data_IF_080695305268
#
_entry.id   IF_080695305268
#
_cell.length_a   1.000
_cell.length_b   1.000
_cell.length_c   1.000
_cell.angle_alpha   90.00
_cell.angle_beta   90.00
_cell.angle_gamma   90.00
#
_symmetry.space_group_name_H-M   'P 1'
#
loop_
_entity.id
_entity.type
_entity.pdbx_description
1 polymer ?
#
# COMPACT_ATOMS: atom_id res chain seq x y z
N UNK A 1 35.23 -58.23 -20.13
CA UNK A 1 33.88 -57.45 -20.33
C UNK A 1 33.92 -56.26 -19.98
N UNK A 2 34.43 -55.05 -19.84
CA UNK A 2 34.20 -53.98 -18.94
C UNK A 2 32.21 -53.41 -19.21
N UNK A 3 31.64 -53.85 -18.20
CA UNK A 3 30.66 -52.73 -18.19
C UNK A 3 30.44 -51.44 -18.11
N UNK A 4 30.44 -50.45 -18.50
CA UNK A 4 30.40 -48.97 -18.51
C UNK A 4 29.36 -48.49 -17.62
N UNK A 5 29.13 -48.44 -16.04
CA UNK A 5 28.18 -47.18 -15.77
C UNK A 5 28.42 -45.98 -16.24
N UNK A 6 26.99 -45.93 -16.83
CA UNK A 6 26.70 -44.25 -16.97
C UNK A 6 26.43 -44.16 -15.64
N UNK A 7 26.76 -43.08 -15.37
CA UNK A 7 26.27 -41.40 -14.46
C UNK A 7 25.52 -41.30 -14.79
N UNK A 8 24.13 -41.08 -14.63
CA UNK A 8 23.40 -39.79 -15.27
C UNK A 8 23.40 -38.86 -14.26
N UNK A 9 24.00 -37.80 -14.45
CA UNK A 9 24.63 -36.70 -14.60
C UNK A 9 22.81 -36.09 -13.97
N UNK A 10 22.82 -35.62 -12.78
CA UNK A 10 21.30 -35.06 -12.01
C UNK A 10 21.49 -33.34 -13.17
N UNK A 11 20.68 -33.33 -14.10
CA UNK A 11 20.72 -31.80 -13.68
C UNK A 11 20.42 -31.17 -13.20
N UNK A 12 20.43 -30.25 -12.13
CA UNK A 12 20.11 -29.53 -11.20
C UNK A 12 19.42 -28.45 -12.20
N UNK A 13 18.06 -28.23 -11.98
CA UNK A 13 17.41 -27.19 -12.78
C UNK A 13 17.96 -25.81 -11.86
N UNK A 14 18.76 -25.18 -12.77
CA UNK A 14 19.00 -24.10 -12.81
C UNK A 14 17.63 -23.20 -12.88
N UNK A 15 17.31 -23.20 -12.13
CA UNK A 15 15.92 -21.98 -12.09
C UNK A 15 17.02 -20.83 -12.13
N UNK A 16 17.01 -20.47 -13.43
CA UNK A 16 17.79 -19.11 -14.30
C UNK A 16 17.31 -18.23 -13.01
N UNK A 17 17.99 -17.26 -12.54
CA UNK A 17 17.83 -16.21 -11.70
C UNK A 17 16.53 -15.42 -12.78
N UNK A 18 15.31 -15.82 -12.51
CA UNK A 18 15.18 -14.71 -13.47
C UNK A 18 14.44 -13.26 -12.68
N UNK A 19 15.52 -12.82 -13.27
CA UNK A 19 15.73 -11.10 -11.99
C UNK A 19 14.54 -10.14 -12.77
N UNK A 20 13.19 -10.99 -11.85
CA UNK A 20 11.82 -10.75 -11.67
C UNK A 20 12.28 -8.40 -11.85
N UNK A 21 12.69 -8.43 -12.67
CA UNK A 21 12.61 -6.60 -12.48
C UNK A 21 11.58 -6.06 -12.11
N UNK A 22 11.37 -6.12 -10.78
CA UNK A 22 10.35 -5.40 -10.38
C UNK A 22 10.70 -3.98 -10.24
N UNK A 23 9.55 -2.88 -11.23
CA UNK A 23 9.53 -1.60 -11.81
C UNK A 23 8.19 -0.92 -11.42
N UNK A 24 8.23 -0.06 -10.37
CA UNK A 24 9.65 0.72 -9.80
C UNK A 24 10.22 -0.08 -8.80
N UNK A 25 11.32 -0.19 -8.89
CA UNK A 25 12.36 -0.90 -8.38
C UNK A 25 12.12 -0.70 -6.70
N UNK A 26 12.28 -2.19 -5.66
CA UNK A 26 11.67 -1.79 -4.56
C UNK A 26 12.03 -0.42 -3.71
N UNK A 27 13.50 0.17 -3.84
CA UNK A 27 13.73 1.10 -3.25
C UNK A 27 13.23 2.66 -4.00
N UNK A 28 12.84 2.41 -4.98
CA UNK A 28 11.91 3.99 -5.99
C UNK A 28 10.24 3.75 -5.05
N UNK A 29 10.09 2.54 -5.14
CA UNK A 29 8.73 1.98 -4.05
C UNK A 29 8.89 2.90 -2.76
N UNK A 30 9.84 2.70 -2.23
CA UNK A 30 9.68 3.20 -0.86
C UNK A 30 9.93 4.83 -0.80
N UNK A 31 10.48 5.55 -1.82
CA UNK A 31 10.52 7.04 -2.17
C UNK A 31 9.23 7.59 -1.97
N UNK A 32 8.31 6.87 -3.47
CA UNK A 32 7.09 7.02 -3.62
C UNK A 32 6.39 7.18 -2.52
N UNK A 33 6.52 5.79 -1.81
CA UNK A 33 5.55 5.76 -0.85
C UNK A 33 5.71 6.93 0.78
N UNK A 34 6.82 6.98 0.83
CA UNK A 34 7.23 8.13 1.96
C UNK A 34 6.92 9.59 1.50
N UNK A 35 6.98 9.92 0.50
CA UNK A 35 6.42 11.14 -0.45
C UNK A 35 5.08 11.11 -0.68
N UNK A 36 4.61 10.11 -0.57
CA UNK A 36 3.05 9.87 -0.65
C UNK A 36 1.98 10.36 1.16
N UNK A 37 3.03 9.44 1.71
CA UNK A 37 2.73 9.74 3.01
C UNK A 37 2.75 11.07 3.66
N UNK A 38 3.79 11.47 3.23
CA UNK A 38 4.13 12.85 3.43
C UNK A 38 2.93 14.10 3.31
N UNK A 39 2.46 13.91 1.70
CA UNK A 39 1.80 14.67 0.77
C UNK A 39 0.55 14.64 2.18
N UNK A 40 0.19 12.97 2.66
CA UNK A 40 -1.36 13.15 3.10
C UNK A 40 -1.09 13.60 4.30
N UNK A 41 -0.01 13.70 5.40
CA UNK A 41 0.06 14.35 6.29
C UNK A 41 0.18 15.70 6.69
N UNK A 42 0.42 16.20 4.94
CA UNK A 42 0.68 17.72 5.44
C UNK A 42 -0.65 18.02 4.64
N UNK A 43 -1.77 17.42 4.43
CA UNK A 43 -2.74 17.59 3.47
C UNK A 43 -2.50 18.62 2.31
N UNK A 44 -1.46 18.02 1.29
CA UNK A 44 -0.48 19.28 0.53
C UNK A 44 -1.29 18.05 -0.94
N UNK A 45 -2.67 17.95 -1.30
CA UNK A 45 -3.00 17.34 -2.22
C UNK A 45 -2.11 17.43 -4.24
N UNK A 46 -2.00 18.79 -4.22
CA UNK A 46 -0.83 18.96 -5.33
C UNK A 46 0.68 18.47 -5.09
N UNK A 47 1.46 18.03 -4.18
CA UNK A 47 2.22 17.38 -4.04
C UNK A 47 2.00 15.61 -4.06
N UNK A 48 0.84 15.09 -3.95
CA UNK A 48 0.15 14.22 -4.28
C UNK A 48 -0.02 13.77 -5.27
N UNK A 49 -0.15 14.61 -6.24
CA UNK A 49 -0.62 14.70 -7.33
C UNK A 49 0.95 14.74 -8.46
N UNK A 50 1.79 15.06 -7.72
CA UNK A 50 3.37 14.67 -8.57
C UNK A 50 4.08 12.94 -8.48
N UNK A 51 3.51 12.27 -7.50
CA UNK A 51 3.50 10.83 -7.34
C UNK A 51 2.82 10.72 -7.58
N UNK A 52 1.19 10.29 -8.34
CA UNK A 52 0.34 9.44 -8.20
C UNK A 52 0.17 9.51 -10.22
N UNK A 53 -0.27 8.80 -10.42
CA UNK A 53 -0.99 9.11 -12.07
C UNK A 53 -2.04 9.98 -12.23
N UNK A 54 -2.34 10.67 -13.32
CA UNK A 54 -3.50 11.53 -13.03
C UNK A 54 -5.11 10.76 -13.12
N UNK A 55 -4.90 9.49 -13.54
CA UNK A 55 -6.14 8.87 -13.47
C UNK A 55 -6.25 7.95 -11.65
N UNK A 56 -5.45 8.61 -11.19
CA UNK A 56 -5.05 7.56 -9.26
C UNK A 56 -6.64 7.47 -8.84
N UNK A 57 -6.68 5.66 -8.62
CA UNK A 57 -7.81 5.64 -7.52
C UNK A 57 -7.48 4.80 -6.38
N UNK A 58 -8.82 5.97 -5.05
CA UNK A 58 -7.85 5.49 -3.75
C UNK A 58 -9.66 4.71 -3.54
N UNK A 59 -9.48 3.20 -2.64
CA UNK A 59 -10.81 2.88 -2.46
C UNK A 59 -10.44 2.23 -1.37
N UNK A 60 -11.69 2.38 -0.48
CA UNK A 60 -11.46 1.48 0.74
C UNK A 60 -12.71 0.64 0.53
N UNK A 61 -12.12 -0.29 1.74
CA UNK A 61 -13.19 -1.28 1.71
C UNK A 61 -13.52 -1.39 3.15
N UNK A 62 -14.57 -0.91 3.54
CA UNK A 62 -15.60 -0.55 4.59
C UNK A 62 -16.24 -1.69 5.38
N UNK A 63 -15.73 -2.62 6.24
CA UNK A 63 -16.20 -3.79 7.12
C UNK A 63 -17.38 -4.54 6.28
N UNK A 64 -18.27 -4.31 5.55
CA UNK A 64 -19.75 -4.49 5.25
C UNK A 64 -20.28 -4.45 3.82
N UNK A 65 -19.03 -4.89 2.86
CA UNK A 65 -19.61 -4.54 1.30
C UNK A 65 -19.48 -3.28 0.97
N UNK A 66 -19.32 -1.92 1.70
CA UNK A 66 -19.69 -0.85 0.78
C UNK A 66 -17.79 -0.39 0.66
N UNK A 67 -17.36 -0.31 -0.78
CA UNK A 67 -16.17 0.44 -1.31
C UNK A 67 -16.56 1.62 -1.64
N UNK A 68 -16.00 2.15 -0.87
CA UNK A 68 -15.72 4.22 -1.27
C UNK A 68 -14.72 4.36 -1.98
N UNK A 69 -14.94 4.79 -2.94
CA UNK A 69 -14.00 4.90 -4.18
C UNK A 69 -13.16 6.84 -4.17
N UNK A 70 -12.28 7.06 -4.04
CA UNK A 70 -11.92 8.22 -4.35
C UNK A 70 -11.08 8.85 -6.03
N UNK A 71 -11.84 9.38 -6.43
CA UNK A 71 -11.13 9.37 -8.14
C UNK A 71 -11.13 11.46 -8.31
N UNK A 72 -9.75 11.57 -8.37
CA UNK A 72 -9.56 13.01 -8.81
C UNK A 72 -9.28 13.62 -7.67
N UNK A 73 -8.03 15.06 -7.73
CA UNK A 73 -8.27 15.53 -6.36
C UNK A 73 -9.15 16.22 -5.70
N UNK A 74 -10.70 16.71 -6.12
CA UNK A 74 -11.20 17.34 -5.39
C UNK A 74 -12.15 16.14 -4.11
N UNK A 75 -12.42 15.16 -4.65
CA UNK A 75 -12.99 13.81 -4.06
C UNK A 75 -11.21 13.59 -3.18
N UNK A 76 -10.26 13.51 -3.01
CA UNK A 76 -8.99 13.51 -2.04
C UNK A 76 -9.21 14.38 -1.01
N UNK A 77 -8.97 15.69 -1.61
CA UNK A 77 -9.33 17.08 -0.58
C UNK A 77 -10.75 17.12 0.35
N UNK A 78 -11.80 16.38 -0.29
CA UNK A 78 -12.65 16.44 0.48
C UNK A 78 -12.70 15.52 1.67
N UNK A 79 -12.17 13.77 1.39
CA UNK A 79 -11.86 12.85 2.46
C UNK A 79 -10.95 13.41 3.35
N UNK A 80 -9.78 14.38 2.94
CA UNK A 80 -8.73 14.26 4.07
C UNK A 80 -9.57 15.81 4.82
N UNK A 81 -10.53 16.54 4.24
CA UNK A 81 -11.19 17.58 5.63
C UNK A 81 -12.16 16.62 6.52
N UNK A 82 -13.07 15.69 5.73
CA UNK A 82 -13.76 14.98 6.41
C UNK A 82 -13.01 13.69 7.69
N UNK A 83 -12.05 13.58 7.24
CA UNK A 83 -10.28 12.87 8.40
C UNK A 83 -10.84 13.59 9.45
N UNK A 84 -9.80 15.34 9.14
CA UNK A 84 -9.33 15.76 9.94
C UNK A 84 -10.57 16.39 11.09
N UNK A 85 -11.43 16.59 10.69
CA UNK A 85 -13.21 16.92 11.16
C UNK A 85 -13.47 15.80 11.98
N UNK A 86 -13.02 14.46 11.74
CA UNK A 86 -13.78 13.29 12.13
C UNK A 86 -13.04 12.75 13.53
N UNK A 87 -11.70 12.98 13.46
CA UNK A 87 -10.65 12.60 14.47
C UNK A 87 -9.65 13.57 14.72
N UNK A 88 -9.57 13.52 16.09
CA UNK A 88 -8.47 14.51 16.80
C UNK A 88 -7.33 14.03 16.88
N UNK A 89 -6.67 13.37 16.42
CA UNK A 89 -5.59 12.11 16.30
C UNK A 89 -5.80 10.94 15.62
N UNK A 90 -4.75 10.69 14.72
CA UNK A 90 -5.27 9.59 14.10
C UNK A 90 -3.09 9.45 14.33
N UNK A 91 -2.76 8.20 14.21
CA UNK A 91 -1.31 7.50 14.20
C UNK A 91 -1.59 6.05 13.95
N UNK A 92 -0.76 5.90 12.77
CA UNK A 92 -0.10 4.72 12.45
C UNK A 92 1.18 3.83 13.22
N UNK A 93 1.52 2.96 13.34
CA UNK A 93 2.20 2.54 13.87
C UNK A 93 2.33 0.34 13.42
N UNK A 94 3.62 0.19 13.75
CA UNK A 94 3.72 -1.08 13.21
C UNK A 94 3.77 -1.44 11.85
N UNK A 95 4.25 -0.01 10.94
CA UNK A 95 4.46 -0.33 9.62
C UNK A 95 5.08 -1.09 9.17
N UNK A 96 4.58 -1.69 8.42
CA UNK A 96 5.36 -2.46 7.57
C UNK A 96 5.62 -2.80 6.12
N UNK A 97 5.89 -2.55 4.98
CA UNK A 97 5.98 -2.79 3.69
C UNK A 97 6.81 -3.69 2.82
N UNK A 98 5.64 -4.64 1.81
CA UNK A 98 6.07 -5.95 1.18
C UNK A 98 5.96 -5.94 -0.32
N UNK A 99 7.04 -5.64 -0.42
CA UNK A 99 7.39 -5.94 -2.18
C UNK A 99 6.82 -7.14 -2.83
N UNK A 100 6.01 -6.94 -3.63
CA UNK A 100 6.03 -8.21 -4.45
C UNK A 100 6.05 -7.42 -6.28
N UNK A 101 5.71 -8.31 -6.99
CA UNK A 101 6.68 -8.02 -8.64
C UNK A 101 5.53 -7.12 -9.06
N UNK A 102 4.14 -6.83 -8.54
CA UNK A 102 3.24 -5.94 -9.31
C UNK A 102 2.50 -5.27 -8.51
N UNK A 103 2.25 -5.40 -7.34
CA UNK A 103 2.06 -4.44 -6.10
C UNK A 103 3.07 -4.52 -4.91
N UNK A 104 2.95 -3.33 -3.93
CA UNK A 104 3.66 -3.78 -2.59
C UNK A 104 2.21 -3.24 -1.90
N UNK A 105 2.68 -3.63 -0.88
CA UNK A 105 1.31 -4.34 0.83
C UNK A 105 1.80 -3.41 1.72
N UNK A 106 1.33 -2.30 2.31
CA UNK A 106 1.72 -2.26 4.02
C UNK A 106 0.74 -2.82 4.66
N UNK A 107 1.28 -3.37 5.60
CA UNK A 107 0.37 -3.76 7.07
C UNK A 107 0.48 -2.90 8.19
N UNK A 108 -0.12 -2.59 9.20
CA UNK A 108 0.05 -1.49 9.77
C UNK A 108 -1.41 -1.28 11.01
N UNK A 109 -1.06 -0.78 12.13
CA UNK A 109 -2.12 -0.83 13.17
C UNK A 109 -1.88 1.20 13.14
N UNK A 110 -3.34 1.16 13.47
CA UNK A 110 -4.17 2.68 13.12
C UNK A 110 -4.70 2.75 14.38
N UNK A 111 -4.29 3.67 16.08
CA UNK A 111 -5.07 4.35 16.64
C UNK A 111 -5.75 5.33 16.19
N UNK A 112 -6.92 5.69 16.33
CA UNK A 112 -7.75 6.89 16.19
C UNK A 112 -8.62 7.35 17.30
N UNK A 113 -8.58 8.92 17.72
CA UNK A 113 -9.21 9.62 18.43
C UNK A 113 -10.57 10.46 18.09
N UNK A 114 -12.04 9.68 18.03
CA UNK A 114 -13.02 10.33 17.56
C UNK A 114 -13.42 11.79 18.59
N UNK A 115 -12.97 12.96 17.38
CA UNK A 115 -13.13 14.68 17.96
C UNK A 115 -14.60 14.56 18.77
N UNK A 116 -15.82 14.20 18.54
CA UNK A 116 -16.94 14.61 18.99
C UNK A 116 -17.18 13.96 20.23
N UNK A 117 -16.73 12.79 20.30
CA UNK A 117 -16.88 11.82 21.47
C UNK A 117 -15.98 11.75 22.24
N UNK A 118 -13.82 11.56 21.91
CA UNK A 118 -13.45 11.42 22.61
C UNK A 118 -13.04 9.86 22.33
N UNK A 119 -14.08 8.69 22.22
CA UNK A 119 -13.84 7.42 22.07
C UNK A 119 -12.46 7.21 21.08
N UNK A 120 -11.52 6.03 21.56
CA UNK A 120 -10.33 5.89 21.15
C UNK A 120 -10.66 4.36 20.68
N UNK A 121 -10.46 4.72 19.42
CA UNK A 121 -10.71 3.24 18.42
C UNK A 121 -9.22 2.52 17.55
N UNK A 122 -8.83 0.97 18.20
CA UNK A 122 -7.96 0.82 17.41
C UNK A 122 -8.29 -0.05 16.05
N UNK A 123 -7.73 -0.13 14.74
CA UNK A 123 -7.47 -0.83 13.71
C UNK A 123 -6.26 -1.78 13.27
N UNK A 124 -6.55 -3.13 12.45
CA UNK A 124 -6.00 -3.32 12.07
C UNK A 124 -5.82 -3.04 10.50
N UNK A 125 -4.51 -3.02 9.66
CA UNK A 125 -5.15 -2.92 8.32
C UNK A 125 -4.00 -3.75 7.54
N UNK A 126 -4.53 -3.30 6.13
CA UNK A 126 -3.48 -3.89 5.18
C UNK A 126 -3.69 -2.37 3.58
N UNK A 127 -2.98 -1.89 3.35
CA UNK A 127 -3.43 -0.74 2.07
C UNK A 127 -2.36 -1.64 0.69
N UNK A 128 -3.19 -2.24 -0.02
CA UNK A 128 -2.93 -2.64 -1.41
C UNK A 128 -2.06 -1.45 -2.63
N UNK A 129 -0.88 -1.21 -3.06
CA UNK A 129 -0.70 -0.19 -4.10
C UNK A 129 -0.03 -0.92 -5.22
N UNK A 130 -0.48 -0.75 -6.33
CA UNK A 130 -0.68 -0.68 -7.65
C UNK A 130 0.55 0.78 -8.58
N UNK A 131 1.34 0.55 -9.40
CA UNK A 131 2.36 1.26 -9.93
C UNK A 131 1.98 1.21 -11.45
N UNK A 132 2.41 2.27 -12.14
CA UNK A 132 2.07 2.82 -13.68
C UNK A 132 3.00 4.03 -13.29
N UNK A 133 3.81 3.81 -15.38
CA UNK A 133 4.25 4.82 -15.14
C UNK A 133 5.56 5.36 -14.50
N UNK A 134 6.31 4.60 -13.32
CA UNK A 134 6.78 5.18 -12.73
C UNK A 134 6.46 5.65 -11.25
N UNK A 135 4.92 5.65 -11.26
CA UNK A 135 4.13 6.65 -9.94
C UNK A 135 3.04 5.59 -9.43
N UNK A 136 2.08 5.80 -8.07
CA UNK A 136 1.19 5.49 -7.89
C UNK A 136 0.14 5.01 -8.59
N UNK A 137 -0.22 4.00 -8.82
CA UNK A 137 -1.58 3.92 -9.91
C UNK A 137 -3.20 4.15 -8.86
N UNK A 138 -2.76 2.84 -8.32
CA UNK A 138 -3.95 2.99 -7.01
C UNK A 138 -3.45 2.22 -5.50
N UNK A 139 -4.64 2.40 -4.94
CA UNK A 139 -4.29 2.26 -3.45
C UNK A 139 -5.55 1.96 -2.75
N UNK A 140 -5.82 0.68 -2.46
CA UNK A 140 -6.87 0.09 -1.70
C UNK A 140 -6.40 0.04 -0.08
N UNK A 141 -7.87 0.06 0.64
CA UNK A 141 -7.29 0.01 2.39
C UNK A 141 -8.37 -1.00 2.54
N UNK A 142 -7.90 -2.14 3.79
CA UNK A 142 -8.57 -2.73 4.09
C UNK A 142 -8.21 -2.53 5.74
N UNK A 143 -9.73 -2.81 6.37
CA UNK A 143 -9.19 -2.46 7.72
C UNK A 143 -10.21 -3.43 8.28
N UNK A 144 -9.72 -3.51 10.23
CA UNK A 144 -10.77 -4.46 10.55
C UNK A 144 -10.69 -3.61 12.26
N UNK A 145 -11.50 -3.60 12.84
CA UNK A 145 -11.37 -3.53 14.19
C UNK A 145 -10.76 -4.35 14.76
N UNK A 146 -9.93 -3.72 15.88
CA UNK A 146 -9.38 -4.85 16.66
C UNK A 146 -10.05 -5.22 17.95
N UNK A 147 -10.95 -6.14 18.69
CA UNK A 147 -11.52 -6.54 19.70
C UNK A 147 -10.44 -6.25 20.97
N UNK A 148 -10.94 -5.58 21.98
CA UNK A 148 -10.14 -5.52 23.01
C UNK A 148 -10.75 -6.39 24.42
#
# INVERSE_FOLDING_TARGET
MAARSKSRSSRACDVADVDLKIDPSPARRDELLKGFARALFRNDVDALYRIVVPDFVWSFHDGLLTTKTLAGPAAIREHLAEQKARFSAQRFHEVAYHHAADATFMTFRVSETVRATGEQREQRGIESYTFRDGRLATKDVYRKPIAG
#
